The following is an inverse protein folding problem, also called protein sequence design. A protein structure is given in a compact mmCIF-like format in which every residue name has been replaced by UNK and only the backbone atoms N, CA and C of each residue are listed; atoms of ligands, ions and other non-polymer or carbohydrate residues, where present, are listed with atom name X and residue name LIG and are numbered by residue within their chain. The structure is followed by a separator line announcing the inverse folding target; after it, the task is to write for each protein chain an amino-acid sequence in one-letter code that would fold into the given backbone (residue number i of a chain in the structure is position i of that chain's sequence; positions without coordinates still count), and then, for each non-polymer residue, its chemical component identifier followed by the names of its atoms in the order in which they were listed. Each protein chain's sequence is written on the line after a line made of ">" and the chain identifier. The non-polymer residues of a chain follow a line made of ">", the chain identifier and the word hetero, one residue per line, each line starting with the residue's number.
data_IF_914488219942
#
_entry.id   IF_914488219942
#
_cell.length_a   1.000
_cell.length_b   1.000
_cell.length_c   1.000
_cell.angle_alpha   90.00
_cell.angle_beta   90.00
_cell.angle_gamma   90.00
#
_symmetry.space_group_name_H-M   'P 1'
#
loop_
_entity.id
_entity.type
_entity.pdbx_description
1 polymer ?
#
# COMPACT_ATOMS: atom_id res chain seq x y z
N UNK A 1 -3.35 -20.57 -17.65
CA UNK A 1 -4.04 -19.38 -17.30
C UNK A 1 -3.37 -18.75 -15.98
N UNK A 2 -2.41 -17.79 -16.14
CA UNK A 2 -2.18 -16.86 -16.02
C UNK A 2 -2.65 -16.24 -14.62
N UNK A 3 -3.45 -16.96 -14.18
CA UNK A 3 -3.73 -15.93 -12.85
C UNK A 3 -3.57 -15.40 -11.56
N UNK A 4 -1.76 -14.96 -12.11
CA UNK A 4 -1.10 -14.26 -11.23
C UNK A 4 -0.81 -12.66 -11.24
N UNK A 5 -1.55 -12.45 -12.51
CA UNK A 5 -1.33 -10.50 -12.65
C UNK A 5 -2.04 -9.93 -11.82
N UNK A 6 -3.06 -10.25 -11.32
CA UNK A 6 -4.39 -9.08 -10.82
C UNK A 6 -3.43 -9.29 -9.09
N UNK A 7 -3.03 -9.93 -8.55
CA UNK A 7 -2.80 -10.18 -7.04
C UNK A 7 -1.39 -9.01 -6.99
N UNK A 8 -0.65 -9.27 -8.56
CA UNK A 8 0.56 -8.61 -8.10
C UNK A 8 0.93 -7.37 -8.05
N UNK A 9 -0.41 -6.65 -9.29
CA UNK A 9 -0.34 -5.33 -9.49
C UNK A 9 -1.04 -4.82 -8.26
N UNK A 10 -1.73 -5.50 -7.40
CA UNK A 10 -2.50 -4.77 -6.09
C UNK A 10 -0.96 -4.61 -4.80
N UNK A 11 -0.21 -5.89 -4.74
CA UNK A 11 1.08 -5.76 -3.56
C UNK A 11 1.58 -5.07 -4.05
N UNK A 12 2.44 -4.78 -5.55
CA UNK A 12 2.66 -3.36 -6.15
C UNK A 12 2.43 -1.99 -5.40
N UNK A 13 1.27 -1.89 -5.81
CA UNK A 13 0.62 -0.96 -5.15
C UNK A 13 0.86 -0.47 -4.12
N UNK A 14 0.21 -1.64 -3.23
CA UNK A 14 0.16 -1.32 -1.41
C UNK A 14 1.62 -1.23 -1.41
N UNK A 15 3.09 -1.83 -1.72
CA UNK A 15 4.62 -1.34 -1.71
C UNK A 15 4.68 -0.15 -1.90
N UNK A 16 4.44 0.25 -3.03
CA UNK A 16 4.30 2.07 -3.25
C UNK A 16 3.56 2.71 -2.17
N UNK A 17 2.53 2.72 -1.51
CA UNK A 17 2.07 3.15 -0.38
C UNK A 17 3.10 3.28 0.84
N UNK A 18 3.54 1.92 0.98
CA UNK A 18 4.30 1.74 2.23
C UNK A 18 5.29 2.28 2.02
N UNK A 19 6.65 2.50 0.53
CA UNK A 19 7.46 3.20 0.56
C UNK A 19 7.33 4.55 0.37
N UNK A 20 6.31 5.44 0.04
CA UNK A 20 6.06 6.57 0.18
C UNK A 20 5.76 7.19 1.88
N UNK A 21 5.18 6.08 2.33
CA UNK A 21 5.16 6.73 4.19
C UNK A 21 6.47 6.51 4.52
N UNK A 22 7.42 5.72 4.67
CA UNK A 22 8.54 5.48 4.82
C UNK A 22 9.29 6.66 4.31
N UNK A 23 9.41 7.37 3.56
CA UNK A 23 9.75 8.36 2.82
C UNK A 23 9.13 9.80 3.34
N UNK A 24 8.12 9.53 4.52
CA UNK A 24 7.61 10.80 5.03
C UNK A 24 6.86 11.50 4.29
N UNK A 25 5.64 10.73 3.46
CA UNK A 25 4.75 11.49 3.34
C UNK A 25 3.46 10.73 4.39
N UNK A 26 2.79 11.41 4.07
CA UNK A 26 1.50 11.33 5.22
C UNK A 26 0.55 10.71 5.05
N UNK A 27 -0.67 9.89 6.08
CA UNK A 27 -1.47 8.97 4.99
C UNK A 27 -2.82 9.71 5.11
N UNK A 28 -2.80 11.30 5.03
CA UNK A 28 -3.83 12.06 4.24
C UNK A 28 -3.21 12.27 2.92
N UNK A 29 -2.06 12.39 2.35
CA UNK A 29 -1.73 12.46 1.26
C UNK A 29 -1.41 11.43 0.50
N UNK A 30 -1.29 10.25 1.23
CA UNK A 30 -1.53 8.83 0.47
C UNK A 30 -3.06 7.94 -0.09
N UNK A 31 -3.96 8.51 0.99
CA UNK A 31 -5.30 8.52 0.94
C UNK A 31 -5.83 9.47 -0.60
N UNK A 32 -5.55 10.45 -0.69
CA UNK A 32 -5.82 11.60 -1.83
C UNK A 32 -5.58 11.35 -2.86
N UNK A 33 -4.11 10.54 -2.96
CA UNK A 33 -2.82 10.12 -4.38
C UNK A 33 -3.77 9.16 -4.65
N UNK A 34 -3.95 8.12 -3.89
CA UNK A 34 -3.84 6.61 -4.07
C UNK A 34 -5.87 6.48 -4.19
N UNK A 35 -6.86 7.51 -4.07
CA UNK A 35 -7.89 7.37 -3.46
C UNK A 35 -8.19 6.58 -2.89
N UNK A 36 -7.68 6.10 -1.87
CA UNK A 36 -8.16 5.25 -0.20
C UNK A 36 -8.47 5.95 0.60
N UNK A 37 -9.19 5.40 1.54
CA UNK A 37 -9.49 5.64 2.71
C UNK A 37 -8.34 5.48 3.71
N UNK A 38 -8.41 6.34 4.79
CA UNK A 38 -7.27 6.22 5.82
C UNK A 38 -6.97 4.97 6.49
N UNK A 39 -7.76 4.21 6.66
CA UNK A 39 -8.33 2.60 7.75
C UNK A 39 -7.43 1.90 6.83
N UNK A 40 -7.54 2.00 4.90
CA UNK A 40 -6.98 1.32 4.15
C UNK A 40 -5.42 1.27 3.91
N UNK A 41 -5.38 2.68 4.33
CA UNK A 41 -3.65 2.95 4.07
C UNK A 41 -2.73 2.45 5.37
N UNK A 42 -3.35 2.64 6.37
CA UNK A 42 -3.35 2.18 7.56
C UNK A 42 -3.02 0.57 7.65
N UNK A 43 -4.01 -0.40 6.76
CA UNK A 43 -4.33 -1.67 6.81
C UNK A 43 -2.75 -2.43 6.04
N UNK A 44 -2.95 -1.02 4.99
CA UNK A 44 -1.95 -1.69 3.90
C UNK A 44 -0.12 -1.36 4.64
N UNK A 45 0.14 -0.49 5.47
CA UNK A 45 0.90 -0.16 6.11
C UNK A 45 1.25 -1.14 6.84
N UNK A 46 0.38 -1.43 7.65
CA UNK A 46 0.66 -2.88 8.92
C UNK A 46 0.66 -3.75 8.26
N UNK A 47 0.36 -4.38 7.10
CA UNK A 47 0.41 -5.63 6.11
C UNK A 47 1.69 -5.40 5.21
N UNK A 48 2.10 -5.02 5.16
CA UNK A 48 3.28 -4.63 4.42
C UNK A 48 5.06 -4.24 5.83
N UNK A 49 4.60 -3.70 6.22
CA UNK A 49 5.18 -4.51 7.86
C UNK A 49 5.51 -5.86 8.46
N UNK A 50 4.01 -6.50 8.15
CA UNK A 50 3.90 -7.93 8.92
C UNK A 50 4.86 -8.93 7.79
N UNK A 51 4.64 -8.35 6.23
CA UNK A 51 5.08 -9.12 5.19
C UNK A 51 6.92 -8.86 5.21
N UNK A 52 7.64 -8.13 5.83
CA UNK A 52 8.90 -7.66 6.09
C UNK A 52 9.68 -8.42 7.58
N UNK A 53 8.58 -8.85 8.44
CA UNK A 53 8.84 -9.44 9.66
C UNK A 53 9.57 -11.24 9.90
#
# INVERSE_FOLDING_TARGET
>A
GEKSGIKSSLKVRNNEIYKKYLAGTTINELTKEYYLSEKSIRRIISQEKLLCS
#
